data_IF_821409932866
#
_entry.id   IF_821409932866
#
_cell.length_a   1.000
_cell.length_b   1.000
_cell.length_c   1.000
_cell.angle_alpha   90.00
_cell.angle_beta   90.00
_cell.angle_gamma   90.00
#
_symmetry.space_group_name_H-M   'P 1'
#
loop_
_entity.id
_entity.type
_entity.pdbx_description
1 polymer ?
#
# COMPACT_ATOMS: atom_id res chain seq x y z
N UNK A 1 3.91 -0.30 -8.77
CA UNK A 1 4.97 0.97 -8.69
C UNK A 1 4.69 1.60 -9.85
N UNK A 2 4.68 2.92 -9.15
CA UNK A 2 4.53 3.85 -10.24
C UNK A 2 3.67 4.47 -10.92
N UNK A 3 2.25 4.02 -10.31
CA UNK A 3 1.38 4.30 -10.97
C UNK A 3 0.47 5.51 -10.88
N UNK A 4 1.38 6.60 -11.92
CA UNK A 4 0.98 8.07 -12.24
C UNK A 4 -0.18 7.72 -13.37
N UNK A 5 -0.93 8.79 -13.89
CA UNK A 5 -1.57 9.32 -15.08
C UNK A 5 -0.29 10.07 -16.20
N UNK A 6 -1.12 10.93 -16.80
CA UNK A 6 -0.52 11.73 -17.78
C UNK A 6 -0.43 12.95 -17.39
N UNK A 7 -0.76 13.36 -16.55
CA UNK A 7 -1.20 14.74 -16.32
C UNK A 7 -0.44 15.63 -14.78
N UNK A 8 0.10 16.97 -14.79
CA UNK A 8 1.17 17.09 -14.12
C UNK A 8 -0.04 17.75 -12.65
N UNK A 9 0.48 17.24 -11.63
CA UNK A 9 0.24 17.60 -10.54
C UNK A 9 0.93 18.51 -9.32
N UNK A 10 0.31 19.55 -9.49
CA UNK A 10 1.16 21.14 -8.69
C UNK A 10 1.37 20.72 -6.88
N UNK A 11 2.69 20.58 -7.24
CA UNK A 11 3.59 20.93 -5.77
C UNK A 11 3.96 19.47 -6.11
N UNK A 12 4.17 18.59 -6.95
CA UNK A 12 4.29 17.21 -6.60
C UNK A 12 5.94 17.33 -7.66
N UNK A 13 6.47 15.86 -7.65
CA UNK A 13 7.87 16.01 -8.48
C UNK A 13 7.49 14.54 -9.40
N UNK A 14 6.42 15.15 -10.41
CA UNK A 14 5.66 13.83 -11.44
C UNK A 14 6.20 14.27 -12.89
N UNK A 15 6.93 15.16 -12.99
CA UNK A 15 7.44 15.18 -14.28
C UNK A 15 7.83 14.28 -15.50
N UNK A 16 8.67 13.70 -14.74
CA UNK A 16 9.31 12.11 -15.26
C UNK A 16 7.77 10.92 -16.04
N UNK A 17 6.13 11.59 -15.50
CA UNK A 17 5.76 10.52 -15.74
C UNK A 17 4.71 11.51 -16.66
N UNK A 18 5.12 12.60 -17.80
CA UNK A 18 4.72 13.37 -18.31
C UNK A 18 4.79 12.37 -20.30
N UNK A 19 4.07 12.77 -21.06
CA UNK A 19 4.20 12.49 -22.03
C UNK A 19 5.26 13.02 -23.25
N UNK A 20 6.03 13.94 -22.71
CA UNK A 20 7.15 15.17 -22.94
C UNK A 20 7.94 14.79 -22.04
N UNK A 21 7.80 14.13 -21.18
CA UNK A 21 9.73 13.92 -20.37
C UNK A 21 9.89 12.61 -20.97
N UNK A 22 11.24 11.89 -20.53
CA UNK A 22 11.91 11.26 -21.21
C UNK A 22 11.43 9.69 -21.39
N UNK A 23 11.03 9.49 -20.48
CA UNK A 23 10.21 8.51 -20.29
C UNK A 23 9.43 8.30 -21.10
N UNK A 24 8.52 9.28 -21.74
CA UNK A 24 7.27 9.23 -23.12
C UNK A 24 5.99 8.75 -22.38
N UNK A 25 5.67 8.94 -21.11
CA UNK A 25 4.49 8.24 -20.07
C UNK A 25 3.45 8.81 -21.04
N UNK A 26 2.95 8.28 -21.90
CA UNK A 26 1.76 8.96 -22.84
C UNK A 26 0.61 7.89 -22.39
N UNK A 27 -0.78 8.31 -22.62
CA UNK A 27 -2.19 7.37 -21.92
C UNK A 27 -1.93 6.04 -22.83
N UNK A 28 -1.74 5.73 -23.97
CA UNK A 28 -1.63 4.61 -24.55
C UNK A 28 -0.62 3.52 -23.01
N UNK A 29 0.26 3.97 -22.91
CA UNK A 29 1.43 3.61 -21.81
C UNK A 29 0.71 3.27 -20.61
N UNK A 30 -0.11 4.46 -19.65
CA UNK A 30 -0.63 5.05 -18.78
C UNK A 30 -2.09 3.80 -18.68
N UNK A 31 -2.77 3.12 -19.92
CA UNK A 31 -3.60 2.67 -20.20
C UNK A 31 -3.08 1.16 -19.70
N UNK A 32 -2.69 0.73 -20.98
CA UNK A 32 -1.49 -0.34 -20.87
C UNK A 32 -1.24 -0.87 -19.51
N UNK A 33 -0.80 -0.03 -18.66
CA UNK A 33 -0.64 -0.33 -17.16
C UNK A 33 -1.68 -0.56 -16.64
N UNK A 34 -2.74 -0.37 -16.63
CA UNK A 34 -4.30 -0.28 -16.06
C UNK A 34 -4.59 -1.48 -16.25
N UNK A 35 -4.92 -1.77 -17.08
CA UNK A 35 -5.30 -2.66 -17.94
C UNK A 35 -4.52 -3.95 -17.58
N UNK A 36 -3.05 -3.68 -17.47
CA UNK A 36 -1.94 -5.47 -17.19
C UNK A 36 -2.48 -5.50 -15.39
N UNK A 37 -2.48 -4.18 -14.47
CA UNK A 37 -2.60 -4.50 -13.19
C UNK A 37 -4.08 -5.26 -13.23
N UNK A 38 -4.82 -4.50 -13.76
CA UNK A 38 -6.13 -5.34 -13.58
C UNK A 38 -6.56 -6.78 -14.12
N UNK A 39 -5.85 -7.15 -14.77
CA UNK A 39 -5.62 -8.59 -15.29
C UNK A 39 -5.06 -9.45 -14.12
N UNK A 40 -3.46 -8.65 -13.21
CA UNK A 40 -2.52 -9.19 -12.47
C UNK A 40 -4.04 -9.56 -11.45
N UNK A 41 -4.22 -8.45 -10.86
CA UNK A 41 -5.56 -8.55 -9.83
C UNK A 41 -6.36 -9.67 -10.21
N UNK A 42 -7.30 -9.86 -11.12
CA UNK A 42 -8.14 -10.72 -11.42
C UNK A 42 -7.73 -12.27 -11.59
N UNK A 43 -6.48 -12.13 -11.82
CA UNK A 43 -6.03 -13.53 -12.21
C UNK A 43 -4.97 -13.95 -10.98
N UNK A 44 -5.15 -13.48 -9.91
CA UNK A 44 -4.63 -13.68 -8.84
C UNK A 44 -5.64 -14.21 -7.61
N UNK A 45 -7.13 -13.73 -7.85
CA UNK A 45 -7.97 -14.07 -7.18
C UNK A 45 -9.05 -15.62 -7.91
N UNK A 46 -8.44 -15.94 -9.42
CA UNK A 46 -8.87 -16.85 -10.02
C UNK A 46 -10.23 -17.41 -9.95
N UNK A 47 -10.93 -17.96 -9.66
CA UNK A 47 -12.25 -17.95 -9.45
C UNK A 47 -13.30 -16.54 -8.63
N UNK A 48 -12.52 -16.34 -7.98
CA UNK A 48 -13.36 -15.27 -6.99
C UNK A 48 -12.29 -14.14 -7.01
N UNK A 49 -13.03 -12.92 -6.73
CA UNK A 49 -12.09 -11.93 -6.81
C UNK A 49 -11.53 -11.80 -5.40
N UNK A 50 -10.13 -11.55 -5.43
CA UNK A 50 -9.28 -10.92 -4.27
C UNK A 50 -10.16 -9.89 -3.22
N UNK A 51 -9.97 -10.63 -1.99
CA UNK A 51 -10.84 -9.75 -0.91
C UNK A 51 -10.23 -8.58 -0.71
N UNK A 52 -8.93 -8.25 -0.34
CA UNK A 52 -8.27 -6.88 -0.52
C UNK A 52 -6.61 -7.20 -1.13
N UNK A 53 -6.22 -6.29 -1.37
CA UNK A 53 -5.61 -5.39 -2.77
C UNK A 53 -4.57 -4.45 -2.33
N UNK A 54 -3.36 -4.48 -1.75
CA UNK A 54 -2.73 -3.47 -1.81
C UNK A 54 -2.01 -3.24 -2.29
N UNK A 55 -1.61 -1.20 -2.59
CA UNK A 55 -0.77 -0.85 -3.83
C UNK A 55 -0.20 0.20 -3.14
N UNK A 56 0.89 0.25 -3.31
CA UNK A 56 1.85 1.27 -3.12
C UNK A 56 2.57 2.35 -4.56
N UNK A 57 2.64 3.31 -4.64
CA UNK A 57 3.25 4.43 -5.42
C UNK A 57 1.93 4.48 -6.40
N UNK A 58 1.01 4.86 -5.83
CA UNK A 58 -0.45 5.05 -6.31
C UNK A 58 -0.17 6.58 -6.44
N UNK A 59 -0.66 7.43 -7.85
CA UNK A 59 -0.07 8.94 -7.55
C UNK A 59 -1.21 9.82 -7.15
N UNK A 60 -2.77 9.04 -7.21
CA UNK A 60 -3.97 10.04 -6.61
C UNK A 60 -5.57 8.74 -6.76
N UNK A 61 -5.99 9.66 -6.53
CA UNK A 61 -7.70 8.59 -6.59
C UNK A 61 -8.59 8.59 -7.97
N UNK A 62 -8.03 9.76 -8.55
CA UNK A 62 -8.54 9.11 -10.45
C UNK A 62 -7.69 8.36 -11.13
N UNK A 63 -6.62 7.78 -10.52
CA UNK A 63 -5.79 6.51 -11.04
C UNK A 63 -6.40 5.51 -10.73
N UNK A 64 -6.46 5.51 -9.10
CA UNK A 64 -7.60 4.23 -8.34
C UNK A 64 -8.91 4.40 -9.52
N UNK A 65 -9.70 5.30 -9.47
CA UNK A 65 -10.75 4.98 -9.94
C UNK A 65 -10.96 5.20 -11.64
N UNK A 66 -9.83 5.14 -12.18
CA UNK A 66 -9.82 4.71 -13.61
C UNK A 66 -9.23 2.95 -13.27
N UNK A 67 -8.57 2.33 -12.48
CA UNK A 67 -8.19 0.89 -12.69
C UNK A 67 -9.79 0.15 -11.70
N UNK A 68 -10.02 1.14 -11.01
CA UNK A 68 -11.49 0.10 -10.56
C UNK A 68 -12.58 -0.06 -11.23
N UNK A 69 -13.35 1.83 -12.41
CA UNK A 69 -14.01 1.63 -13.09
C UNK A 69 -13.82 1.73 -14.99
N UNK A 70 -12.78 1.53 -15.25
CA UNK A 70 -12.34 1.69 -16.55
C UNK A 70 -11.83 0.66 -16.91
N UNK A 71 -11.72 -0.60 -15.83
CA UNK A 71 -10.69 -1.71 -16.26
C UNK A 71 -11.36 -2.90 -15.85
N UNK A 72 -10.96 -4.27 -16.66
CA UNK A 72 -11.81 -5.47 -15.79
C UNK A 72 -12.73 -4.80 -14.70
N UNK A 73 -11.84 -4.52 -13.27
CA UNK A 73 -12.22 -4.42 -12.21
C UNK A 73 -13.71 -3.94 -12.02
N UNK A 74 -13.60 -3.03 -13.01
CA UNK A 74 -15.45 -2.38 -12.79
C UNK A 74 -16.45 -3.20 -12.83
N UNK A 75 -16.49 -4.81 -13.23
CA UNK A 75 -17.26 -5.70 -13.09
C UNK A 75 -16.95 -6.30 -11.93
N UNK A 76 -16.50 -6.28 -11.18
CA UNK A 76 -16.03 -6.95 -9.55
C UNK A 76 -16.30 -6.29 -8.55
N UNK A 77 -16.46 -4.60 -8.76
CA UNK A 77 -17.70 -3.84 -7.36
C UNK A 77 -16.22 -3.47 -6.63
N UNK A 78 -15.35 -3.52 -6.70
CA UNK A 78 -14.12 -3.29 -5.52
C UNK A 78 -14.77 -1.43 -5.25
N UNK A 79 -14.17 -1.26 -4.37
CA UNK A 79 -14.30 -0.04 -3.27
C UNK A 79 -12.87 0.35 -2.93
N UNK A 80 -12.02 1.73 -2.75
CA UNK A 80 -11.23 1.72 -2.52
C UNK A 80 -11.31 2.58 -1.09
N UNK A 81 -9.69 2.42 -0.26
CA UNK A 81 -9.59 3.96 0.37
C UNK A 81 -7.96 3.92 0.36
N UNK A 82 -7.33 5.27 0.27
CA UNK A 82 -6.16 5.97 -0.25
C UNK A 82 -5.78 6.93 0.83
N UNK A 83 -4.19 6.84 0.93
CA UNK A 83 -3.77 7.85 1.91
C UNK A 83 -3.21 9.28 0.91
N UNK A 84 -3.23 10.12 1.57
CA UNK A 84 -3.04 11.40 0.57
C UNK A 84 -1.69 12.03 1.76
N UNK A 85 -0.09 12.02 1.30
CA UNK A 85 1.07 12.28 1.84
C UNK A 85 1.39 13.64 1.32
N UNK A 86 2.53 13.49 2.06
CA UNK A 86 3.73 15.11 1.61
C UNK A 86 4.27 14.51 0.79
N UNK A 87 4.92 13.08 0.32
CA UNK A 87 5.61 12.82 -0.45
C UNK A 87 6.11 13.39 -1.94
N UNK A 88 7.00 14.05 -2.07
CA UNK A 88 7.49 14.49 -3.05
C UNK A 88 7.19 14.63 -4.46
N UNK A 89 7.14 13.07 -4.41
CA UNK A 89 6.63 12.44 -5.61
C UNK A 89 5.25 12.86 -5.94
N UNK A 90 4.50 13.09 -5.10
CA UNK A 90 3.13 12.72 -5.00
C UNK A 90 2.35 11.13 -4.78
N UNK A 91 3.39 10.10 -4.25
CA UNK A 91 3.01 8.77 -4.13
C UNK A 91 2.43 8.17 -2.99
N UNK A 92 1.04 7.62 -2.89
CA UNK A 92 0.56 7.16 -1.84
C UNK A 92 0.02 5.49 -1.83
N UNK A 93 -0.19 5.38 -1.03
CA UNK A 93 -1.00 3.81 -0.73
C UNK A 93 -2.44 3.64 -0.65
N UNK A 94 -2.81 2.65 -1.62
CA UNK A 94 -4.09 2.43 -1.88
C UNK A 94 -4.32 0.98 -1.46
N UNK A 95 -5.57 0.94 -0.63
CA UNK A 95 -6.55 -0.46 -0.97
C UNK A 95 -7.33 -0.90 -1.37
N UNK A 96 -7.54 -1.90 -2.08
CA UNK A 96 -8.93 -2.42 -2.65
C UNK A 96 -9.34 -3.41 -2.02
N UNK A 97 -10.58 -3.48 -2.02
CA UNK A 97 -11.23 -4.52 -0.93
C UNK A 97 -12.45 -4.88 -1.51
N UNK A 98 -13.06 -5.85 -1.27
CA UNK A 98 -14.51 -6.28 -1.70
C UNK A 98 -15.25 -6.30 -0.29
N UNK A 99 -16.33 -5.30 -0.66
CA UNK A 99 -17.24 -4.95 0.23
C UNK A 99 -18.44 -6.56 1.24
N UNK A 100 -18.60 -7.33 0.40
CA UNK A 100 -19.11 -8.77 0.62
C UNK A 100 -18.25 -9.37 1.80
N UNK A 101 -16.33 -9.31 1.50
CA UNK A 101 -15.92 -9.84 1.67
C UNK A 101 -14.89 -9.70 3.31
N UNK A 102 -14.73 -8.06 2.98
CA UNK A 102 -14.13 -7.02 4.51
C UNK A 102 -15.20 -5.86 3.83
N UNK A 103 -16.44 -6.06 4.98
CA UNK A 103 -16.82 -5.01 5.29
C UNK A 103 -16.43 -3.73 5.72
N UNK A 104 -16.12 -2.36 5.36
CA UNK A 104 -15.11 -1.44 5.38
C UNK A 104 -15.74 -1.08 7.36
N UNK A 105 -14.90 -0.58 8.42
CA UNK A 105 -15.48 -0.14 9.66
C UNK A 105 -14.65 1.07 9.55
N UNK A 106 -14.02 1.23 9.52
CA UNK A 106 -13.28 2.70 9.29
C UNK A 106 -11.60 2.57 8.74
N UNK A 107 -11.50 3.65 8.60
CA UNK A 107 -9.49 3.77 7.68
C UNK A 107 -9.28 5.00 8.31
N UNK A 108 -7.46 5.23 8.26
CA UNK A 108 -6.60 5.91 8.76
C UNK A 108 -5.41 6.09 8.62
N UNK A 109 -5.05 7.11 8.04
CA UNK A 109 -3.38 7.51 7.91
C UNK A 109 -2.57 7.91 8.99
N UNK A 110 -1.49 7.08 9.37
CA UNK A 110 -0.62 7.11 10.55
C UNK A 110 0.76 7.87 9.84
N UNK A 111 1.48 9.08 10.11
CA UNK A 111 1.90 9.66 9.74
C UNK A 111 3.28 8.83 10.34
N UNK A 112 4.79 8.72 9.90
CA UNK A 112 6.14 8.14 10.01
C UNK A 112 7.01 9.41 10.89
N UNK A 113 6.98 9.55 12.33
CA UNK A 113 7.82 10.56 12.68
C UNK A 113 9.12 10.79 12.19
N UNK A 114 9.86 11.99 11.76
CA UNK A 114 10.76 12.45 11.39
C UNK A 114 11.37 13.84 11.54
N UNK A 115 12.43 14.03 11.70
CA UNK A 115 13.28 15.28 12.31
C UNK A 115 13.06 16.30 10.92
N UNK A 116 12.30 16.85 10.85
CA UNK A 116 11.75 18.21 9.69
C UNK A 116 13.46 18.76 9.63
N UNK A 117 13.98 18.85 10.11
CA UNK A 117 15.15 19.57 10.29
C UNK A 117 16.41 19.36 9.33
N UNK A 118 16.08 17.25 8.96
CA UNK A 118 17.49 16.94 8.92
C UNK A 118 16.98 16.13 7.96
N UNK A 119 15.72 15.50 7.63
CA UNK A 119 14.94 14.20 6.84
C UNK A 119 13.21 14.27 6.34
N UNK A 120 13.47 14.22 4.93
CA UNK A 120 12.27 14.30 4.58
C UNK A 120 10.99 13.61 4.85
N UNK A 121 9.94 13.91 5.05
CA UNK A 121 8.57 12.91 5.47
C UNK A 121 8.43 11.90 4.67
N UNK A 122 8.26 11.27 4.79
CA UNK A 122 7.89 10.03 4.31
C UNK A 122 6.08 9.22 4.17
N UNK A 123 5.58 8.43 3.40
CA UNK A 123 4.51 8.19 3.17
C UNK A 123 3.73 7.67 4.84
N UNK A 124 2.55 7.85 5.01
CA UNK A 124 2.34 6.87 5.94
C UNK A 124 1.79 6.03 6.01
N UNK A 125 1.57 5.24 7.13
CA UNK A 125 0.87 4.11 7.11
C UNK A 125 -0.79 4.27 7.21
N UNK A 126 -1.24 3.34 5.58
CA UNK A 126 -2.49 3.39 5.86
C UNK A 126 -2.98 2.29 6.57
N UNK A 127 -4.25 2.41 7.86
CA UNK A 127 -4.71 1.49 8.58
C UNK A 127 -6.00 1.32 7.87
N UNK A 128 -6.83 0.34 8.13
CA UNK A 128 -8.02 0.04 7.49
C UNK A 128 -8.83 -1.10 8.05
N UNK A 129 -9.68 -0.81 8.72
CA UNK A 129 -10.33 -2.17 10.07
C UNK A 129 -11.68 -2.46 8.94
N UNK A 130 -11.79 -4.03 9.23
CA UNK A 130 -12.95 -4.12 7.72
C UNK A 130 -13.71 -5.60 9.04
N UNK A 131 -14.87 -5.88 8.81
CA UNK A 131 -15.13 -6.73 9.00
C UNK A 131 -15.12 -8.04 8.36
N UNK A 132 -14.76 -9.10 8.70
CA UNK A 132 -14.83 -10.34 7.68
C UNK A 132 -16.55 -11.24 7.98
N UNK A 133 -17.01 -12.16 6.97
CA UNK A 133 -17.84 -12.59 7.19
C UNK A 133 -18.19 -13.50 8.48
N UNK A 134 -17.16 -14.23 9.02
CA UNK A 134 -16.92 -14.72 10.20
C UNK A 134 -17.84 -13.87 11.81
N UNK A 135 -17.20 -12.47 11.37
CA UNK A 135 -18.12 -11.82 12.37
C UNK A 135 -16.52 -10.77 13.02
N UNK A 136 -15.44 -11.43 12.65
CA UNK A 136 -14.16 -10.84 13.14
C UNK A 136 -13.74 -9.85 12.42
N UNK A 137 -13.17 -8.81 13.39
CA UNK A 137 -12.84 -7.59 12.75
C UNK A 137 -11.05 -8.19 12.18
N UNK A 138 -10.94 -7.63 10.75
CA UNK A 138 -9.47 -7.90 10.66
C UNK A 138 -8.71 -6.38 10.43
N UNK A 139 -7.58 -5.98 10.87
CA UNK A 139 -7.08 -4.87 10.87
C UNK A 139 -5.86 -5.05 9.91
N UNK A 140 -5.93 -4.60 8.95
CA UNK A 140 -5.19 -4.16 7.42
C UNK A 140 -4.42 -3.03 7.72
N UNK A 141 -2.82 -3.28 7.98
CA UNK A 141 -2.15 -2.28 7.61
C UNK A 141 -1.37 -2.16 6.59
N UNK A 142 -1.16 -1.08 5.60
CA UNK A 142 -0.53 -1.17 4.60
C UNK A 142 0.91 -0.17 4.57
N UNK A 143 1.67 -1.02 4.13
CA UNK A 143 3.04 0.24 4.51
C UNK A 143 4.05 0.29 3.17
N UNK A 144 4.35 1.64 3.03
CA UNK A 144 5.66 2.03 2.01
C UNK A 144 6.99 2.47 2.67
N UNK A 145 8.26 2.01 3.11
CA UNK A 145 9.08 1.97 3.89
C UNK A 145 9.93 2.93 3.43
N UNK A 146 10.85 3.41 3.54
CA UNK A 146 11.67 4.22 2.58
C UNK A 146 12.75 3.11 2.16
N UNK A 147 12.97 3.73 1.13
CA UNK A 147 13.70 2.89 0.47
C UNK A 147 15.08 3.07 1.12
N UNK A 148 15.93 2.03 0.33
CA UNK A 148 16.92 1.93 0.41
C UNK A 148 18.21 2.69 -0.36
N UNK A 149 17.76 3.73 -1.18
CA UNK A 149 18.45 4.88 -1.54
C UNK A 149 19.50 5.69 -1.05
N UNK A 150 21.09 5.94 -1.43
CA UNK A 150 21.89 6.20 -0.55
C UNK A 150 22.45 5.60 0.50
N UNK A 151 22.20 4.38 0.15
CA UNK A 151 23.15 3.42 1.34
C UNK A 151 21.78 2.63 2.43
N UNK A 152 21.78 1.29 2.23
CA UNK A 152 20.89 0.45 3.46
C UNK A 152 21.04 0.76 4.81
N UNK A 153 22.58 1.04 5.08
CA UNK A 153 22.93 1.61 6.42
C UNK A 153 22.01 2.49 6.57
N UNK A 154 21.92 3.23 5.82
CA UNK A 154 21.86 4.98 6.56
C UNK A 154 20.58 5.36 6.43
N UNK A 155 19.97 4.51 5.72
CA UNK A 155 18.60 4.52 5.60
C UNK A 155 17.79 3.38 6.57
N UNK A 156 18.53 2.34 6.93
CA UNK A 156 17.94 1.93 7.99
C UNK A 156 16.64 2.60 9.44
N UNK A 157 17.70 3.78 10.37
CA UNK A 157 16.95 3.84 11.37
C UNK A 157 16.00 4.55 10.79
N UNK A 158 15.10 5.10 9.06
CA UNK A 158 14.39 5.48 9.18
C UNK A 158 12.77 4.23 8.58
N UNK A 159 13.12 3.14 8.03
CA UNK A 159 12.89 1.61 8.02
C UNK A 159 12.31 1.52 9.85
N UNK A 160 12.89 1.17 10.95
CA UNK A 160 12.78 0.88 11.65
C UNK A 160 11.82 1.26 12.69
N UNK A 161 12.10 2.79 12.27
CA UNK A 161 11.25 3.80 12.97
C UNK A 161 9.49 3.52 11.89
N UNK A 162 9.83 3.33 10.45
CA UNK A 162 8.38 2.71 10.13
C UNK A 162 7.43 1.45 10.64
N UNK A 163 8.39 0.54 10.96
CA UNK A 163 7.99 -0.60 11.83
C UNK A 163 7.70 0.00 13.09
N UNK A 164 8.12 0.62 14.07
CA UNK A 164 8.12 1.09 15.56
C UNK A 164 6.37 1.84 15.25
N UNK A 165 5.99 2.77 14.54
CA UNK A 165 5.00 2.69 14.37
C UNK A 165 3.77 2.01 13.94
N UNK A 166 3.88 0.93 13.02
CA UNK A 166 2.89 -0.21 12.89
C UNK A 166 2.95 -0.93 14.43
N UNK A 167 4.43 -1.42 14.64
CA UNK A 167 3.47 -1.94 16.21
C UNK A 167 3.02 -1.28 17.42
N UNK A 168 3.54 0.14 17.51
CA UNK A 168 2.54 1.04 18.42
C UNK A 168 0.61 0.87 17.86
N UNK A 169 0.39 1.12 17.00
CA UNK A 169 -0.87 0.60 16.04
C UNK A 169 -1.56 -0.47 16.62
N UNK A 170 -0.34 -1.60 16.24
CA UNK A 170 -1.08 -3.01 16.10
C UNK A 170 -1.56 -3.38 18.05
N UNK A 171 -0.20 -3.07 18.97
CA UNK A 171 -0.67 -2.86 19.86
C UNK A 171 -1.71 -1.97 20.87
N UNK A 172 -1.75 -1.13 20.43
CA UNK A 172 -3.25 -0.22 20.48
C UNK A 172 -4.10 -0.84 20.01
N UNK A 173 -4.49 -1.57 19.25
CA UNK A 173 -6.02 -2.03 18.48
C UNK A 173 -5.85 -3.38 19.74
N UNK A 174 -4.85 -3.88 19.85
CA UNK A 174 -4.85 -4.82 20.76
C UNK A 174 -5.94 -5.00 21.77
N UNK A 175 -5.46 -3.53 22.49
CA UNK A 175 -6.35 -3.50 23.74
C UNK A 175 -7.69 -2.98 23.48
N UNK A 176 -8.10 -2.97 22.08
CA UNK A 176 -9.55 -2.53 21.99
C UNK A 176 -10.35 -3.91 20.75
N UNK A 177 -9.23 -5.11 20.92
CA UNK A 177 -10.10 -6.19 20.11
C UNK A 177 -10.10 -6.81 21.04
N UNK A 178 -11.26 -7.88 21.14
CA UNK A 178 -11.62 -9.23 21.55
C UNK A 178 -10.61 -10.39 21.06
N UNK A 179 -10.41 -10.12 19.75
CA UNK A 179 -9.83 -11.30 19.15
C UNK A 179 -8.86 -10.59 18.40
N UNK A 180 -7.65 -9.64 18.33
CA UNK A 180 -6.94 -9.39 17.59
C UNK A 180 -6.20 -10.11 16.23
N UNK A 181 -6.72 -9.44 14.75
CA UNK A 181 -6.53 -9.74 13.37
C UNK A 181 -5.58 -8.97 12.87
N UNK A 182 -4.16 -8.99 12.62
CA UNK A 182 -3.17 -8.25 11.72
C UNK A 182 -2.87 -8.57 10.70
N UNK A 183 -3.01 -7.92 9.45
CA UNK A 183 -2.38 -8.11 8.79
C UNK A 183 -1.65 -7.01 8.20
N UNK A 184 -0.30 -6.86 7.82
CA UNK A 184 0.41 -5.85 7.41
C UNK A 184 1.11 -6.56 5.67
N UNK A 185 0.96 -5.54 4.95
CA UNK A 185 1.47 -5.87 3.60
C UNK A 185 2.48 -4.56 2.98
N UNK A 186 2.90 -4.36 1.72
CA UNK A 186 3.41 -3.48 1.39
C UNK A 186 5.05 -3.58 0.80
N UNK A 187 5.54 -2.36 0.41
CA UNK A 187 6.49 -2.53 0.12
C UNK A 187 7.49 -2.29 1.41
N UNK A 188 8.28 -2.99 2.42
CA UNK A 188 9.25 -2.58 3.43
C UNK A 188 10.77 -2.13 3.17
N UNK A 189 10.56 -2.55 1.62
CA UNK A 189 11.91 -2.29 1.52
C UNK A 189 13.21 -2.89 2.14
N UNK A 190 12.95 -3.77 2.87
CA UNK A 190 13.94 -4.47 3.58
C UNK A 190 13.66 -6.13 3.19
N UNK A 191 14.90 -6.70 3.56
CA UNK A 191 14.49 -8.50 3.52
C UNK A 191 13.93 -8.55 5.01
N UNK A 192 13.48 -10.10 4.77
CA UNK A 192 12.71 -10.91 6.19
C UNK A 192 13.89 -10.49 7.36
N UNK A 193 15.17 -10.97 6.88
CA UNK A 193 16.58 -10.90 7.63
C UNK A 193 17.30 -9.43 8.26
N UNK A 194 16.33 -8.41 7.39
CA UNK A 194 16.53 -6.82 7.96
C UNK A 194 15.76 -6.87 9.36
N UNK A 195 16.52 -5.87 10.41
CA UNK A 195 16.19 -5.58 11.79
C UNK A 195 14.91 -4.93 11.78
N UNK A 196 14.30 -4.16 10.95
CA UNK A 196 12.87 -3.69 10.80
C UNK A 196 12.00 -5.02 10.80
N UNK A 197 12.23 -6.06 9.99
CA UNK A 197 11.11 -7.31 9.97
C UNK A 197 11.59 -8.27 10.92
N UNK A 198 12.76 -8.52 11.11
CA UNK A 198 13.39 -9.68 11.99
C UNK A 198 13.30 -9.70 13.66
N UNK A 199 13.02 -8.03 13.89
CA UNK A 199 13.63 -7.71 15.31
C UNK A 199 12.22 -6.89 15.39
N UNK A 200 11.95 -6.28 14.95
CA UNK A 200 10.62 -4.83 15.05
C UNK A 200 9.23 -5.67 14.80
N UNK A 201 9.08 -5.92 13.53
CA UNK A 201 7.39 -6.34 13.38
C UNK A 201 7.40 -8.07 13.74
N UNK A 202 8.39 -8.60 14.11
CA UNK A 202 8.47 -10.13 14.05
C UNK A 202 7.89 -10.26 15.90
N UNK A 203 8.20 -9.33 16.54
CA UNK A 203 7.52 -8.86 17.60
C UNK A 203 6.66 -9.25 18.42
N UNK A 204 5.57 -8.71 16.98
CA UNK A 204 3.98 -9.10 16.44
C UNK A 204 3.47 -9.48 15.71
N UNK A 205 3.97 -9.65 14.42
CA UNK A 205 3.60 -10.60 13.44
C UNK A 205 4.19 -12.24 12.66
N UNK A 206 3.80 -12.84 12.06
CA UNK A 206 4.63 -13.98 11.52
C UNK A 206 4.82 -13.88 10.12
N UNK A 207 6.26 -13.69 10.10
CA UNK A 207 5.83 -13.35 8.09
C UNK A 207 4.88 -14.18 7.47
N UNK A 208 4.22 -14.19 6.80
CA UNK A 208 3.65 -14.88 5.89
C UNK A 208 4.61 -14.92 4.81
N UNK A 209 5.51 -16.59 4.71
CA UNK A 209 6.63 -16.69 3.69
C UNK A 209 5.54 -16.88 2.40
N UNK A 210 6.17 -16.48 1.41
CA UNK A 210 5.35 -15.92 0.34
C UNK A 210 4.85 -17.89 0.02
N UNK A 211 3.92 -17.99 0.23
CA UNK A 211 3.03 -18.67 -0.68
C UNK A 211 2.79 -19.06 -1.82
N UNK A 212 3.77 -19.01 -2.59
CA UNK A 212 3.48 -18.87 -3.96
C UNK A 212 2.53 -19.79 -4.16
N UNK A 213 1.30 -19.65 -4.80
CA UNK A 213 0.18 -20.77 -5.09
C UNK A 213 0.57 -20.81 -6.41
N UNK A 214 1.57 -21.99 -6.37
CA UNK A 214 2.03 -23.03 -7.57
C UNK A 214 0.79 -23.94 -7.40
N UNK A 215 -0.66 -23.70 -8.01
CA UNK A 215 -1.37 -24.36 -8.47
C UNK A 215 -0.84 -25.48 -9.19
N UNK A 216 -0.37 -26.30 -9.11
CA UNK A 216 -0.63 -27.67 -9.80
C UNK A 216 -1.64 -28.13 -10.81
#
# INVERSE_FOLDING_TARGET
ENLFDTLHDAGFDDREFLPESDRHWTSSRYWHKQGALARVIVAAGGMQPVDVVGMCEVENDSVIAHLTHRTRLARLGYKAVMTHSTDRRGIDLALLYQPETFALLSWSQHPVPHDSLRERPTRPLLLVSGRLPTGDTLDVMLAHFPSRRGGAHLTEPYRLRAAGVAVVLMDSLALRRTRPLFLLMGDLNDEPSNRSVSEVLASRLVPISAVVLTRS
#
